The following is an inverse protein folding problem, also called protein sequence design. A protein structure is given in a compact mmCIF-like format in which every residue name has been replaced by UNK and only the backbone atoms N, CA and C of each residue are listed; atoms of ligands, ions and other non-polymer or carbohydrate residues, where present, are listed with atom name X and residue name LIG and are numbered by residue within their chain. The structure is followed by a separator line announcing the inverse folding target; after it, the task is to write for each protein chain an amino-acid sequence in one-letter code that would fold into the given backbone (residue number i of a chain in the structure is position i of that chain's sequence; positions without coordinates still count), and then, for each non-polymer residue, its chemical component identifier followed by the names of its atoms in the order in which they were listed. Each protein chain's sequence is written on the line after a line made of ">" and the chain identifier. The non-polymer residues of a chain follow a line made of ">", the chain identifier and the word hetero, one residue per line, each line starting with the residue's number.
data_IF_490087783179
#
_entry.id   IF_490087783179
#
_cell.length_a   1.000
_cell.length_b   1.000
_cell.length_c   1.000
_cell.angle_alpha   90.00
_cell.angle_beta   90.00
_cell.angle_gamma   90.00
#
_symmetry.space_group_name_H-M   'P 1'
#
loop_
_entity.id
_entity.type
_entity.pdbx_description
1 polymer ?
#
# COMPACT_ATOMS: atom_id res chain seq x y z
N UNK A 1 -57.19 -44.82 -33.58
CA UNK A 1 -57.02 -44.19 -34.90
C UNK A 1 -55.68 -43.78 -35.25
N UNK A 2 -54.59 -43.69 -35.73
CA UNK A 2 -53.59 -42.93 -36.31
C UNK A 2 -54.08 -41.87 -36.67
N UNK A 3 -53.95 -40.59 -36.48
CA UNK A 3 -54.16 -38.55 -36.65
C UNK A 3 -52.95 -38.48 -37.71
N UNK A 4 -52.74 -38.04 -38.86
CA UNK A 4 -52.06 -37.53 -39.77
C UNK A 4 -52.18 -36.13 -40.07
N UNK A 5 -51.21 -35.37 -39.28
CA UNK A 5 -50.89 -34.20 -39.83
C UNK A 5 -51.04 -33.98 -41.07
N UNK A 6 -51.97 -32.64 -41.30
CA UNK A 6 -52.45 -32.31 -42.71
C UNK A 6 -50.73 -31.23 -43.02
N UNK A 7 -50.88 -31.40 -44.56
CA UNK A 7 -49.60 -30.82 -44.96
C UNK A 7 -49.34 -29.06 -44.80
N UNK A 8 -51.10 -28.54 -44.75
CA UNK A 8 -50.78 -26.94 -44.59
C UNK A 8 -50.38 -26.65 -43.18
N UNK A 9 -49.93 -27.41 -42.30
CA UNK A 9 -50.09 -27.30 -40.59
C UNK A 9 -48.80 -27.68 -40.25
N UNK A 10 -48.13 -28.69 -41.18
CA UNK A 10 -46.35 -28.55 -41.47
C UNK A 10 -45.91 -27.20 -41.72
N UNK A 11 -46.59 -26.93 -43.09
CA UNK A 11 -46.13 -25.31 -43.37
C UNK A 11 -46.09 -24.42 -42.42
N UNK A 12 -47.47 -24.18 -42.28
CA UNK A 12 -47.26 -23.04 -40.98
C UNK A 12 -46.42 -23.31 -40.16
N UNK A 13 -46.15 -24.55 -39.21
CA UNK A 13 -45.25 -24.61 -38.34
C UNK A 13 -43.82 -24.61 -38.87
N UNK A 14 -43.11 -24.92 -40.08
CA UNK A 14 -41.92 -24.40 -40.04
C UNK A 14 -42.13 -22.70 -40.69
N UNK A 15 -42.75 -21.88 -40.86
CA UNK A 15 -42.78 -20.60 -41.09
C UNK A 15 -42.37 -20.51 -39.84
N UNK A 16 -42.98 -20.69 -38.49
CA UNK A 16 -43.24 -19.73 -37.40
C UNK A 16 -41.58 -20.90 -36.54
N UNK A 17 -41.77 -21.41 -36.85
CA UNK A 17 -40.32 -22.03 -36.31
C UNK A 17 -39.14 -21.08 -36.72
N UNK A 18 -39.15 -21.06 -38.38
CA UNK A 18 -38.54 -20.05 -39.01
C UNK A 18 -38.13 -18.75 -38.64
N UNK A 19 -39.32 -17.72 -38.00
CA UNK A 19 -39.32 -16.80 -37.51
C UNK A 19 -38.84 -16.80 -36.03
N UNK A 20 -39.41 -17.84 -35.27
CA UNK A 20 -37.92 -17.91 -33.59
C UNK A 20 -37.28 -18.08 -33.77
N UNK A 21 -36.55 -18.97 -34.72
CA UNK A 21 -35.13 -19.08 -34.92
C UNK A 21 -34.35 -18.03 -35.21
N UNK A 22 -35.29 -16.18 -35.90
CA UNK A 22 -34.40 -15.47 -36.33
C UNK A 22 -34.13 -14.43 -34.81
N UNK A 23 -35.20 -14.65 -34.33
CA UNK A 23 -35.39 -14.08 -32.85
C UNK A 23 -34.58 -14.46 -31.96
N UNK A 24 -34.40 -16.23 -32.25
CA UNK A 24 -33.07 -16.61 -31.16
C UNK A 24 -31.75 -16.28 -31.19
N UNK A 25 -31.64 -16.09 -32.42
CA UNK A 25 -30.06 -15.58 -32.92
C UNK A 25 -30.17 -14.00 -32.48
N UNK A 26 -30.90 -13.78 -32.63
CA UNK A 26 -30.52 -11.36 -32.36
C UNK A 26 -30.41 -11.33 -31.09
N UNK A 27 -31.61 -12.72 -29.99
CA UNK A 27 -31.34 -12.31 -28.36
C UNK A 27 -30.11 -12.83 -28.09
N UNK A 28 -29.46 -13.86 -28.47
CA UNK A 28 -28.26 -14.35 -28.43
C UNK A 28 -27.44 -13.51 -28.92
N UNK A 29 -27.11 -13.23 -30.00
CA UNK A 29 -26.18 -12.09 -30.02
C UNK A 29 -26.15 -11.04 -29.50
N UNK A 30 -27.52 -10.17 -29.03
CA UNK A 30 -27.35 -8.99 -28.15
C UNK A 30 -27.09 -9.52 -26.40
N UNK A 31 -27.65 -10.82 -26.12
CA UNK A 31 -27.06 -11.27 -24.68
C UNK A 31 -25.25 -11.05 -24.90
N UNK A 32 -24.32 -11.49 -25.88
CA UNK A 32 -23.03 -11.43 -25.96
C UNK A 32 -22.41 -10.41 -26.03
N UNK A 33 -23.05 -9.81 -26.46
CA UNK A 33 -22.78 -8.15 -26.61
C UNK A 33 -22.96 -7.61 -25.05
N UNK A 34 -23.98 -7.72 -24.52
CA UNK A 34 -24.12 -7.20 -23.20
C UNK A 34 -23.11 -7.97 -22.47
N UNK A 35 -23.25 -9.34 -22.53
CA UNK A 35 -21.83 -9.61 -21.68
C UNK A 35 -20.35 -9.05 -21.57
N UNK A 36 -20.35 -9.09 -23.47
CA UNK A 36 -18.85 -8.38 -23.00
C UNK A 36 -18.65 -7.07 -22.66
N UNK A 37 -19.91 -6.28 -22.70
CA UNK A 37 -19.96 -5.00 -22.11
C UNK A 37 -19.68 -5.25 -20.49
N UNK A 38 -20.48 -6.18 -19.85
CA UNK A 38 -20.59 -5.89 -18.19
C UNK A 38 -18.58 -6.50 -18.13
N UNK A 39 -18.04 -7.64 -18.95
CA UNK A 39 -17.18 -8.12 -18.75
C UNK A 39 -15.88 -6.88 -18.53
N UNK A 40 -16.04 -6.48 -19.97
CA UNK A 40 -15.07 -5.20 -19.75
C UNK A 40 -15.30 -3.72 -18.38
N UNK A 41 -16.51 -3.87 -18.28
CA UNK A 41 -16.38 -2.45 -16.95
C UNK A 41 -16.61 -3.13 -15.54
N UNK A 42 -16.70 -4.53 -15.49
CA UNK A 42 -16.48 -5.28 -14.34
C UNK A 42 -14.64 -5.40 -14.13
N UNK A 43 -13.61 -6.00 -15.55
CA UNK A 43 -11.98 -5.79 -15.45
C UNK A 43 -11.59 -4.97 -14.82
N UNK A 44 -12.05 -3.49 -15.41
CA UNK A 44 -11.73 -2.35 -15.10
C UNK A 44 -12.19 -2.03 -13.36
N UNK A 45 -13.12 -1.86 -13.04
CA UNK A 45 -13.57 -1.71 -11.29
C UNK A 45 -12.57 -2.88 -11.13
N UNK A 46 -12.27 -4.01 -11.38
CA UNK A 46 -11.76 -5.01 -10.53
C UNK A 46 -10.38 -4.16 -10.35
N UNK A 47 -9.86 -3.94 -11.32
CA UNK A 47 -8.16 -3.10 -11.27
C UNK A 47 -8.29 -1.66 -10.26
N UNK A 48 -9.46 -1.21 -10.61
CA UNK A 48 -9.32 0.07 -9.76
C UNK A 48 -9.55 -0.27 -8.10
N UNK A 49 -10.49 -1.38 -8.22
CA UNK A 49 -10.29 -1.81 -6.52
C UNK A 49 -9.09 -2.82 -5.81
N UNK A 50 -8.30 -3.46 -6.75
CA UNK A 50 -7.23 -3.96 -6.83
C UNK A 50 -6.00 -2.54 -6.28
N UNK A 51 -6.18 -1.53 -7.15
CA UNK A 51 -5.58 -0.34 -6.80
C UNK A 51 -5.57 -0.02 -5.06
N UNK A 52 -6.79 0.58 -5.11
CA UNK A 52 -7.30 0.93 -3.68
C UNK A 52 -7.04 0.33 -2.72
N UNK A 53 -7.44 -1.24 -2.78
CA UNK A 53 -7.06 -1.73 -1.74
C UNK A 53 -5.55 -2.02 -1.51
N UNK A 54 -4.56 -1.87 -2.24
CA UNK A 54 -3.10 -1.97 -2.41
C UNK A 54 -2.39 -0.68 -1.54
N UNK A 55 -3.03 -0.13 -2.43
CA UNK A 55 -2.55 1.67 -1.20
C UNK A 55 -3.14 1.24 -0.17
N UNK A 56 -4.21 0.82 0.04
CA UNK A 56 -4.88 1.04 1.33
C UNK A 56 -4.24 -0.20 2.54
N UNK A 57 -3.98 -1.34 2.13
CA UNK A 57 -3.01 -2.19 2.55
C UNK A 57 -1.57 -1.91 3.17
N UNK A 58 -1.23 -0.40 2.09
CA UNK A 58 0.21 -0.26 2.39
C UNK A 58 0.01 0.63 3.53
N UNK A 59 -1.08 2.04 3.44
CA UNK A 59 -1.37 2.95 4.69
C UNK A 59 -1.44 2.29 5.58
N UNK A 60 -2.50 0.95 6.39
CA UNK A 60 -2.90 0.66 7.40
C UNK A 60 -1.62 -0.10 7.75
N UNK A 61 -0.53 -0.52 6.95
CA UNK A 61 0.36 -0.85 7.77
C UNK A 61 1.63 -0.44 7.85
N UNK A 62 2.12 0.82 7.77
CA UNK A 62 2.97 1.58 8.00
C UNK A 62 3.54 1.44 8.91
N UNK A 63 4.96 1.73 8.91
CA UNK A 63 5.87 1.79 10.26
C UNK A 63 6.63 2.93 10.14
N UNK A 64 6.77 2.87 11.75
CA UNK A 64 8.08 4.01 12.09
C UNK A 64 8.14 5.33 11.33
N UNK A 65 7.98 5.40 10.05
CA UNK A 65 8.34 6.62 9.26
C UNK A 65 6.85 7.13 8.51
N UNK A 66 6.54 8.22 8.93
CA UNK A 66 5.82 9.06 8.00
C UNK A 66 5.74 8.95 6.64
N UNK A 67 5.01 8.69 5.52
CA UNK A 67 5.20 8.73 3.90
C UNK A 67 5.31 10.11 4.08
N UNK A 68 6.38 9.94 2.71
CA UNK A 68 6.77 11.65 1.90
C UNK A 68 6.02 11.37 0.50
N UNK A 69 4.85 12.41 0.56
CA UNK A 69 4.68 12.48 -1.17
C UNK A 69 5.89 14.04 -1.41
N UNK A 70 6.15 13.17 -2.60
CA UNK A 70 7.43 14.46 -3.12
C UNK A 70 6.36 15.08 -4.56
N UNK A 71 6.46 16.15 -5.02
CA UNK A 71 6.05 16.35 -6.09
C UNK A 71 6.84 16.15 -7.46
N UNK A 72 6.71 15.72 -8.41
CA UNK A 72 7.18 15.34 -9.51
C UNK A 72 7.92 16.87 -10.62
N UNK A 73 8.95 17.04 -11.66
CA UNK A 73 8.88 18.24 -12.06
C UNK A 73 7.68 18.66 -12.99
N UNK A 74 6.68 17.93 -13.27
CA UNK A 74 5.34 17.67 -13.52
C UNK A 74 4.12 17.71 -12.03
N UNK A 75 3.75 18.68 -12.65
CA UNK A 75 2.57 19.51 -11.57
C UNK A 75 1.17 18.57 -11.03
N UNK A 76 1.33 17.20 -12.46
CA UNK A 76 0.42 16.48 -12.60
C UNK A 76 0.37 15.36 -11.46
N UNK A 77 1.69 14.88 -11.15
CA UNK A 77 2.21 13.57 -10.76
C UNK A 77 3.50 14.00 -9.17
N UNK A 78 2.35 13.34 -8.21
CA UNK A 78 3.39 12.86 -7.38
C UNK A 78 3.72 11.62 -6.86
N UNK A 79 4.87 11.60 -6.22
CA UNK A 79 5.79 10.66 -5.75
C UNK A 79 5.43 10.34 -4.51
N UNK A 80 4.83 8.83 -4.13
CA UNK A 80 4.39 8.51 -2.72
C UNK A 80 5.39 7.80 -2.55
N UNK A 81 6.70 7.82 -1.16
CA UNK A 81 7.18 7.02 -0.95
C UNK A 81 7.16 6.63 0.88
N UNK A 82 7.27 5.36 0.93
CA UNK A 82 6.46 5.08 2.36
C UNK A 82 7.34 3.89 2.96
N UNK A 83 7.48 3.24 4.11
CA UNK A 83 7.83 1.98 4.55
C UNK A 83 6.72 1.22 4.99
N UNK A 84 6.05 0.01 4.78
CA UNK A 84 5.14 -0.58 5.19
C UNK A 84 5.47 -2.37 5.62
N UNK A 85 4.67 -3.21 6.38
CA UNK A 85 4.58 -4.51 6.30
C UNK A 85 4.04 -4.84 5.22
N UNK A 86 3.56 -4.20 4.28
CA UNK A 86 2.23 -4.75 3.18
C UNK A 86 3.54 -4.75 2.14
N UNK A 87 3.71 -6.19 1.39
CA UNK A 87 5.02 -6.57 0.35
C UNK A 87 4.46 -7.44 -0.85
N UNK A 88 4.70 -7.13 -2.03
CA UNK A 88 3.31 -7.95 -2.68
C UNK A 88 4.84 -9.17 -3.33
N UNK A 89 6.55 -9.03 -3.02
CA UNK A 89 7.60 -9.83 -3.45
C UNK A 89 8.06 -10.58 -2.30
N UNK A 90 7.28 -10.52 -1.19
CA UNK A 90 7.88 -10.87 0.44
C UNK A 90 9.05 -10.70 0.90
N UNK A 91 9.30 -9.06 0.61
CA UNK A 91 10.21 -8.54 1.34
C UNK A 91 9.88 -8.14 2.76
N UNK A 92 10.62 -8.40 3.76
CA UNK A 92 10.25 -7.87 5.26
C UNK A 92 10.54 -6.42 5.50
N UNK A 93 9.60 -5.73 5.52
CA UNK A 93 9.29 -4.62 5.59
C UNK A 93 10.28 -3.58 4.54
N UNK A 94 9.45 -3.46 3.23
CA UNK A 94 9.65 -3.10 2.07
C UNK A 94 10.02 -1.41 1.99
N UNK A 95 10.91 -0.57 1.89
CA UNK A 95 10.36 0.84 1.22
C UNK A 95 9.55 0.61 -0.16
N UNK A 96 8.46 1.38 -0.17
CA UNK A 96 7.64 1.49 -1.23
C UNK A 96 7.86 2.99 -2.06
N UNK A 97 7.73 2.91 -3.24
CA UNK A 97 7.47 4.27 -4.00
C UNK A 97 6.22 3.66 -5.32
N UNK A 98 5.43 4.80 -4.73
CA UNK A 98 4.44 4.78 -6.15
C UNK A 98 4.84 5.85 -6.78
N UNK A 99 5.37 5.77 -8.01
CA UNK A 99 5.82 6.96 -9.13
C UNK A 99 5.11 6.85 -10.63
N UNK A 100 4.97 8.00 -11.21
CA UNK A 100 4.13 7.54 -12.71
C UNK A 100 5.78 7.91 -13.60
N UNK A 101 5.71 6.86 -14.29
CA UNK A 101 6.61 7.04 -15.64
C UNK A 101 6.32 6.63 -17.11
N UNK A 102 6.22 7.46 -18.27
CA UNK A 102 5.81 6.98 -19.34
C UNK A 102 3.82 7.04 -18.75
N UNK A 103 3.07 8.07 -18.43
CA UNK A 103 1.83 7.77 -17.54
C UNK A 103 1.70 6.66 -16.95
N UNK A 104 2.24 5.81 -16.67
CA UNK A 104 2.09 4.46 -15.75
C UNK A 104 2.50 4.27 -14.54
N UNK A 105 1.45 3.87 -13.68
CA UNK A 105 2.21 4.05 -12.26
C UNK A 105 2.69 2.82 -12.07
N UNK A 106 3.77 3.28 -11.74
CA UNK A 106 4.35 1.85 -10.62
C UNK A 106 4.12 1.54 -9.35
N UNK A 107 4.14 0.24 -8.62
CA UNK A 107 4.75 0.03 -7.32
C UNK A 107 6.26 -0.08 -7.46
N UNK A 108 6.93 0.15 -6.61
CA UNK A 108 8.59 -0.16 -6.36
C UNK A 108 8.69 -0.55 -5.16
N UNK A 109 9.50 -1.73 -4.97
CA UNK A 109 9.60 -2.11 -3.25
C UNK A 109 10.90 -2.65 -3.54
N UNK A 110 11.47 -2.28 -2.12
CA UNK A 110 12.90 -2.35 -1.94
C UNK A 110 13.42 -2.88 -0.46
N UNK A 111 14.08 -3.47 -0.05
CA UNK A 111 14.81 -3.91 1.56
C UNK A 111 15.38 -2.45 1.80
N UNK A 112 15.75 -1.52 0.59
CA UNK A 112 16.62 -0.88 1.16
C UNK A 112 15.89 1.03 0.77
N UNK A 113 16.51 2.07 1.03
CA UNK A 113 15.70 3.28 0.92
C UNK A 113 15.62 3.84 -0.90
N UNK A 114 14.38 3.90 -1.20
CA UNK A 114 14.40 3.93 -2.74
C UNK A 114 15.24 5.03 -3.25
N UNK A 115 15.92 5.08 -4.21
CA UNK A 115 15.98 6.51 -4.81
C UNK A 115 15.73 6.56 -6.30
N UNK A 116 14.98 7.39 -6.22
CA UNK A 116 14.51 7.94 -8.40
C UNK A 116 15.34 8.95 -8.23
N UNK A 117 15.82 8.86 -9.73
CA UNK A 117 14.86 7.91 -10.83
C UNK A 117 15.45 6.98 -10.86
N UNK A 118 14.98 5.97 -11.14
CA UNK A 118 15.23 4.20 -11.30
C UNK A 118 16.13 4.31 -12.97
N UNK A 119 17.19 3.82 -12.77
CA UNK A 119 18.57 3.65 -13.71
C UNK A 119 18.57 2.18 -13.95
N UNK A 120 19.40 1.92 -14.86
CA UNK A 120 20.35 0.39 -15.39
C UNK A 120 21.01 -0.23 -13.64
N UNK A 121 21.91 1.01 -13.74
CA UNK A 121 22.66 0.82 -11.92
C UNK A 121 21.99 0.50 -11.00
N UNK A 122 20.42 0.80 -10.68
CA UNK A 122 19.76 0.72 -9.46
C UNK A 122 18.59 -0.08 -9.46
N UNK A 123 18.07 -0.39 -10.68
CA UNK A 123 17.02 -1.16 -11.47
C UNK A 123 17.17 -2.90 -10.58
N UNK A 124 18.04 -3.40 -10.74
CA UNK A 124 18.56 -4.82 -9.47
C UNK A 124 18.09 -5.12 -8.15
N UNK A 125 18.58 -3.67 -7.51
CA UNK A 125 17.91 -3.67 -5.71
C UNK A 125 16.19 -3.25 -5.95
N UNK A 126 15.39 -3.18 -7.32
CA UNK A 126 14.07 -2.86 -7.29
C UNK A 126 13.50 -4.04 -7.77
N UNK A 127 12.11 -4.44 -7.06
CA UNK A 127 10.83 -5.36 -7.27
C UNK A 127 10.03 -3.92 -7.98
N UNK A 128 9.38 -4.19 -9.14
CA UNK A 128 8.78 -3.41 -9.77
C UNK A 128 7.32 -3.96 -10.39
N UNK A 129 6.36 -3.26 -10.09
CA UNK A 129 4.93 -4.11 -10.30
C UNK A 129 4.12 -2.18 -11.33
N UNK A 130 4.04 -3.16 -12.14
CA UNK A 130 2.89 -2.35 -12.97
C UNK A 130 1.44 -1.91 -12.67
N UNK A 131 0.95 -1.09 -12.32
CA UNK A 131 -0.51 -1.17 -11.73
C UNK A 131 -1.44 -0.19 -12.69
N UNK A 132 -1.44 0.81 -13.40
CA UNK A 132 -2.38 0.85 -13.72
C UNK A 132 -1.56 1.93 -15.14
N UNK A 133 -2.00 1.46 -16.27
CA UNK A 133 -1.64 2.89 -17.45
C UNK A 133 -2.74 3.72 -18.07
N UNK A 134 -1.95 4.59 -19.08
CA UNK A 134 -2.90 5.88 -19.22
C UNK A 134 -3.50 6.86 -18.26
N UNK A 135 -2.70 7.09 -16.87
CA UNK A 135 -2.71 7.82 -16.19
C UNK A 135 -2.49 9.45 -15.94
N UNK A 136 -3.75 10.14 -16.33
CA UNK A 136 -3.63 11.62 -16.53
C UNK A 136 -3.09 12.07 -15.50
N UNK A 137 -3.43 12.05 -14.28
CA UNK A 137 -3.40 12.78 -12.67
C UNK A 137 -2.81 11.76 -11.63
N UNK A 138 -2.28 11.90 -10.51
CA UNK A 138 -2.09 10.75 -9.62
C UNK A 138 -1.29 12.11 -8.16
N UNK A 139 -2.16 12.04 -7.94
CA UNK A 139 -1.70 13.31 -6.66
C UNK A 139 -2.22 12.66 -5.47
N UNK A 140 -1.03 13.19 -4.24
CA UNK A 140 -1.10 12.56 -3.42
C UNK A 140 -0.75 13.72 -1.94
N UNK A 141 -2.23 13.58 -0.89
CA UNK A 141 -2.15 14.85 0.25
C UNK A 141 -2.29 14.22 1.44
N UNK A 142 -1.26 14.78 2.22
CA UNK A 142 -0.93 13.64 3.61
C UNK A 142 -1.32 14.80 4.56
N UNK A 143 -2.43 14.36 5.42
CA UNK A 143 -2.25 15.09 6.62
C UNK A 143 -2.15 14.59 8.12
N UNK A 144 -2.21 15.53 8.93
CA UNK A 144 -1.60 14.34 10.11
C UNK A 144 -2.28 13.12 10.68
N UNK A 145 -3.42 12.81 10.08
CA UNK A 145 -4.17 11.25 10.20
C UNK A 145 -4.64 10.96 9.19
N UNK A 146 -4.72 11.37 7.77
CA UNK A 146 -5.32 11.51 6.77
C UNK A 146 -5.10 11.76 5.60
N UNK A 147 -5.20 10.67 4.63
CA UNK A 147 -4.34 10.62 3.18
C UNK A 147 -5.11 10.78 2.22
N UNK A 148 -5.63 11.55 0.92
CA UNK A 148 -6.33 12.05 0.12
C UNK A 148 -5.41 11.18 -1.39
N UNK A 149 -5.66 10.61 -1.98
CA UNK A 149 -5.21 10.13 -3.34
C UNK A 149 -6.83 10.37 -4.16
N UNK A 150 -6.01 11.17 -5.08
CA UNK A 150 -6.67 11.47 -6.87
C UNK A 150 -5.85 10.80 -8.02
N UNK A 151 -6.66 9.79 -8.64
CA UNK A 151 -6.48 8.86 -9.33
C UNK A 151 -7.16 9.27 -10.62
N UNK A 152 -6.36 9.35 -11.60
CA UNK A 152 -7.28 9.96 -13.11
C UNK A 152 -6.95 9.17 -14.06
N UNK A 153 -7.17 8.51 -15.10
CA UNK A 153 -6.69 8.02 -16.53
C UNK A 153 -7.27 8.92 -17.64
N UNK A 154 -6.30 8.70 -18.59
CA UNK A 154 -6.95 9.84 -19.83
C UNK A 154 -8.45 9.63 -20.44
N UNK A 155 -9.10 8.36 -20.36
CA UNK A 155 -10.42 7.66 -20.82
C UNK A 155 -11.35 7.37 -19.81
N UNK A 156 -10.74 7.55 -18.57
CA UNK A 156 -11.76 7.02 -17.52
C UNK A 156 -11.97 8.04 -16.48
N UNK A 157 -13.13 7.53 -15.56
CA UNK A 157 -13.20 8.74 -14.31
C UNK A 157 -12.25 9.03 -13.68
N UNK A 158 -12.59 10.22 -13.00
CA UNK A 158 -11.50 10.48 -11.63
C UNK A 158 -12.32 10.06 -10.15
N UNK A 159 -11.16 9.22 -9.73
CA UNK A 159 -11.23 8.67 -8.72
C UNK A 159 -10.62 9.43 -7.28
N UNK A 160 -11.36 9.75 -6.75
CA UNK A 160 -10.67 9.84 -5.58
C UNK A 160 -11.36 9.44 -4.19
N UNK A 161 -10.49 9.10 -2.89
CA UNK A 161 -10.05 8.32 -1.83
C UNK A 161 -9.30 8.92 -0.64
N UNK A 162 -10.10 8.66 0.30
CA UNK A 162 -9.45 8.76 1.40
C UNK A 162 -9.37 7.71 2.11
N UNK A 163 -8.32 7.45 3.14
CA UNK A 163 -7.88 6.76 4.09
C UNK A 163 -7.47 7.52 4.79
N UNK A 164 -8.25 7.28 6.02
CA UNK A 164 -7.81 7.08 7.49
C UNK A 164 -7.30 7.19 8.62
N UNK A 165 -5.69 7.08 9.11
CA UNK A 165 -5.55 6.28 10.17
C UNK A 165 -5.86 6.51 11.18
N UNK A 166 -6.30 4.83 12.03
CA UNK A 166 -6.77 5.07 13.24
C UNK A 166 -5.41 5.31 14.07
N UNK A 167 -5.81 6.58 14.88
CA UNK A 167 -5.15 7.40 15.62
C UNK A 167 -4.50 6.21 16.62
N UNK A 168 -3.06 6.22 17.07
CA UNK A 168 -2.79 5.45 18.39
C UNK A 168 -3.41 6.14 19.55
N UNK A 169 -3.79 5.82 20.38
CA UNK A 169 -4.32 6.08 21.68
C UNK A 169 -3.17 6.42 22.36
N UNK A 170 -3.15 8.08 22.70
CA UNK A 170 -2.21 8.41 23.48
C UNK A 170 -1.70 7.68 24.63
N UNK A 171 -0.62 7.15 24.75
CA UNK A 171 -0.51 6.03 26.15
C UNK A 171 -0.09 7.40 26.91
N UNK A 172 -1.06 7.59 27.94
CA UNK A 172 -1.05 8.39 28.83
C UNK A 172 -0.11 7.91 30.21
N UNK A 173 1.50 7.75 29.47
CA UNK A 173 2.61 7.90 30.84
C UNK A 173 1.75 8.52 31.98
N UNK A 174 1.30 8.10 33.11
CA UNK A 174 0.92 8.61 34.10
C UNK A 174 2.11 8.44 34.91
N UNK A 175 3.06 9.02 35.13
CA UNK A 175 4.23 8.84 36.05
C UNK A 175 3.92 10.15 37.11
N UNK A 176 3.40 10.20 38.33
CA UNK A 176 3.27 10.75 38.86
C UNK A 176 4.35 10.75 39.98
N UNK A 177 4.82 11.81 39.63
CA UNK A 177 5.55 12.65 40.89
C UNK A 177 5.56 14.00 41.17
N UNK A 178 4.58 14.16 42.25
CA UNK A 178 4.75 15.19 42.73
C UNK A 178 4.63 15.51 44.45
N UNK A 179 5.54 15.33 44.93
CA UNK A 179 5.81 15.84 46.13
C UNK A 179 6.85 16.91 46.51
N UNK A 180 6.87 17.91 46.93
CA UNK A 180 7.39 19.72 47.03
C UNK A 180 8.05 19.31 48.63
N UNK A 181 8.79 20.26 48.83
CA UNK A 181 9.10 21.05 49.76
C UNK A 181 10.86 21.63 49.70
N UNK A 182 10.91 22.70 49.53
CA UNK A 182 12.02 23.81 50.18
C UNK A 182 13.00 23.38 51.46
N UNK A 183 14.05 23.69 51.20
CA UNK A 183 14.87 24.97 52.28
C UNK A 183 16.01 25.51 51.64
N UNK A 184 16.25 26.71 52.47
CA UNK A 184 16.70 27.63 51.85
C UNK A 184 18.36 28.10 52.55
N UNK A 185 19.29 28.72 51.23
CA UNK A 185 20.15 30.08 52.28
C UNK A 185 21.90 30.18 51.47
N UNK A 186 21.94 30.75 50.90
CA UNK A 186 22.67 32.02 51.09
C UNK A 186 24.52 32.03 50.59
N UNK A 187 25.35 32.24 49.43
CA UNK A 187 25.90 33.17 49.93
C UNK A 187 27.39 32.99 49.86
N UNK A 188 28.35 33.58 48.64
CA UNK A 188 29.87 33.92 48.69
C UNK A 188 31.18 33.01 49.17
N UNK A 189 31.83 32.46 48.40
CA UNK A 189 33.37 33.35 48.26
C UNK A 189 34.45 32.81 46.99
N UNK A 190 34.81 33.37 46.56
CA UNK A 190 36.49 32.71 45.65
C UNK A 190 37.26 32.68 47.01
N UNK A 191 38.27 31.56 46.21
CA UNK A 191 39.77 32.01 46.25
C UNK A 191 40.41 30.37 45.17
N UNK A 192 41.44 30.28 44.79
CA UNK A 192 42.27 30.09 44.38
C UNK A 192 42.58 28.96 44.41
N UNK A 193 43.44 27.95 43.08
CA UNK A 193 44.73 27.20 43.19
C UNK A 193 44.86 25.66 43.71
N UNK A 194 45.56 24.85 43.13
CA UNK A 194 46.51 24.58 42.77
C UNK A 194 46.47 23.09 42.02
N UNK A 195 47.58 23.02 41.06
CA UNK A 195 48.14 21.81 40.41
C UNK A 195 48.60 20.77 40.78
N UNK A 196 48.56 19.46 40.90
CA UNK A 196 49.61 18.45 40.97
C UNK A 196 49.64 17.21 39.95
N UNK A 197 50.87 16.71 39.37
CA UNK A 197 50.57 15.63 38.27
C UNK A 197 50.48 14.12 39.08
N UNK A 198 49.92 13.53 37.67
CA UNK A 198 50.39 12.11 37.87
C UNK A 198 50.58 10.74 38.14
N UNK A 199 50.17 9.41 37.44
CA UNK A 199 49.10 8.46 38.29
C UNK A 199 50.26 7.16 38.25
N UNK A 200 49.93 5.76 39.23
CA UNK A 200 49.12 5.01 37.98
C UNK A 200 48.10 4.01 39.35
N UNK A 201 48.02 2.84 38.70
CA UNK A 201 46.97 1.53 38.69
C UNK A 201 45.80 1.14 38.43
N UNK A 202 45.96 0.42 37.36
CA UNK A 202 44.67 -1.64 37.50
C UNK A 202 45.59 -2.22 38.32
N UNK A 203 44.29 -3.01 38.41
CA UNK A 203 43.95 -4.06 38.03
C UNK A 203 42.80 -4.59 38.34
N UNK A 204 41.91 -5.02 37.55
CA UNK A 204 41.65 -6.49 37.16
C UNK A 204 40.78 -7.05 36.34
N UNK A 205 40.72 -7.69 35.22
CA UNK A 205 39.93 -8.36 34.19
C UNK A 205 38.74 -9.63 35.32
N UNK A 206 37.93 -9.67 35.47
CA UNK A 206 36.83 -10.68 36.05
C UNK A 206 35.65 -11.15 34.81
N UNK A 207 35.78 -12.40 34.43
CA UNK A 207 34.97 -13.11 33.40
C UNK A 207 33.55 -13.12 33.13
N UNK A 208 32.71 -13.20 32.46
CA UNK A 208 31.34 -13.28 32.14
C UNK A 208 30.43 -14.67 33.02
N UNK A 209 29.03 -13.67 33.65
CA UNK A 209 28.44 -15.25 33.89
C UNK A 209 27.69 -15.61 33.10
N UNK A 210 27.37 -16.64 32.34
CA UNK A 210 26.66 -16.90 31.18
C UNK A 210 25.15 -17.43 31.73
N UNK A 211 24.21 -16.41 31.39
CA UNK A 211 22.86 -16.42 31.53
C UNK A 211 22.45 -17.26 30.25
N UNK A 212 22.03 -18.84 30.47
CA UNK A 212 21.74 -19.38 29.07
C UNK A 212 20.09 -19.30 29.66
N UNK A 213 19.08 -18.71 28.37
CA UNK A 213 17.64 -18.77 29.20
C UNK A 213 17.15 -19.72 27.28
N UNK A 214 17.22 -21.03 27.33
CA UNK A 214 16.18 -21.91 26.25
C UNK A 214 14.81 -21.44 26.07
N UNK A 215 14.89 -20.88 25.24
CA UNK A 215 13.07 -20.80 24.11
C UNK A 215 13.54 -21.14 22.79
N UNK A 216 13.40 -22.54 22.77
CA UNK A 216 12.68 -23.33 21.26
C UNK A 216 11.63 -23.05 20.92
N UNK A 217 11.81 -22.32 19.55
CA UNK A 217 10.21 -21.61 18.50
C UNK A 217 9.44 -22.96 18.37
N UNK A 218 8.34 -23.03 18.68
CA UNK A 218 7.34 -23.42 18.02
C UNK A 218 7.03 -23.64 16.34
N UNK A 219 7.17 -24.98 15.84
CA UNK A 219 7.41 -25.12 14.60
C UNK A 219 6.08 -24.65 13.71
N UNK A 220 5.73 -24.62 12.23
CA UNK A 220 4.97 -24.01 11.43
C UNK A 220 3.35 -24.68 11.71
N UNK A 221 2.60 -24.37 10.44
CA UNK A 221 2.10 -25.22 9.80
C UNK A 221 2.31 -24.69 8.37
N UNK A 222 2.42 -25.29 7.65
CA UNK A 222 2.95 -25.70 6.34
C UNK A 222 1.83 -24.87 5.44
N UNK A 223 1.77 -24.01 4.19
CA UNK A 223 1.21 -23.38 2.90
C UNK A 223 2.24 -24.00 1.74
#
# INVERSE_FOLDING_TARGET
>A
MKKSFTLIELIISIVILSIMIVYLYEALHTTEKSNKFYQSRFDKEQLEHKIKYLIYQDILHLRDTLPTSTKTKEKKFDTLTLKTKNSLHEIFYPNVAYFINEQTLFRVESNKKISLPITHENIDNYKIDKLLEDVEIFKVYIASSSFLFIIKTINGEKTIFEIDMPLPKPTTNNDTNSSNQNQSSQTSSQNTNQNSNTPPSLPNFGQPTTNQNSNTPPTLPTF
#
